data_IF_258658880836
#
_entry.id   IF_258658880836
#
_cell.length_a   1.000
_cell.length_b   1.000
_cell.length_c   1.000
_cell.angle_alpha   90.00
_cell.angle_beta   90.00
_cell.angle_gamma   90.00
#
_symmetry.space_group_name_H-M   'P 1'
#
loop_
_entity.id
_entity.type
_entity.pdbx_description
1 polymer ?
#
# COMPACT_ATOMS: atom_id res chain seq x y z
N UNK A 1 -20.89 -2.12 -11.67
CA UNK A 1 -19.68 -1.22 -12.34
C UNK A 1 -18.66 -0.72 -10.75
N UNK A 2 -17.46 -1.22 -11.07
CA UNK A 2 -16.45 -0.89 -9.99
C UNK A 2 -16.23 1.00 -10.20
N UNK A 3 -16.76 0.81 -8.91
CA UNK A 3 -16.12 2.35 -8.32
C UNK A 3 -14.87 2.71 -7.76
N UNK A 4 -14.44 3.64 -8.45
CA UNK A 4 -12.51 3.84 -7.48
C UNK A 4 -12.36 5.05 -6.81
N UNK A 5 -11.70 5.35 -5.52
CA UNK A 5 -11.31 6.24 -5.10
C UNK A 5 -9.49 6.34 -5.46
N UNK A 6 -9.19 7.60 -5.15
CA UNK A 6 -8.20 8.03 -5.24
C UNK A 6 -7.38 8.34 -3.46
N UNK A 7 -6.20 7.64 -3.32
CA UNK A 7 -5.62 7.66 -2.07
C UNK A 7 -4.36 8.74 -2.56
N UNK A 8 -3.98 9.61 -2.04
CA UNK A 8 -3.06 10.76 -2.07
C UNK A 8 -2.00 10.87 -0.72
N UNK A 9 -0.82 9.99 -1.56
CA UNK A 9 0.21 10.32 -0.53
C UNK A 9 1.39 11.64 -0.63
N UNK A 10 1.12 12.47 -0.18
CA UNK A 10 2.24 13.90 0.00
C UNK A 10 3.68 13.04 0.17
N UNK A 11 4.90 13.81 0.02
CA UNK A 11 6.16 13.83 0.54
C UNK A 11 6.56 13.30 1.60
N UNK A 12 5.69 14.21 2.38
CA UNK A 12 5.39 14.43 3.81
C UNK A 12 5.22 13.38 4.47
N UNK A 13 4.38 12.39 3.83
CA UNK A 13 3.22 11.36 4.10
C UNK A 13 4.11 10.29 5.39
N UNK A 14 3.66 9.97 6.66
CA UNK A 14 4.04 9.23 7.66
C UNK A 14 4.37 7.34 6.98
N UNK A 15 3.47 7.61 6.27
CA UNK A 15 3.72 6.20 5.36
C UNK A 15 4.54 5.66 4.27
N UNK A 16 5.31 7.03 4.01
CA UNK A 16 7.07 6.88 3.30
C UNK A 16 8.09 6.95 4.25
N UNK A 17 8.93 5.96 4.07
CA UNK A 17 10.00 5.84 5.20
C UNK A 17 11.01 6.36 4.19
N UNK A 18 11.95 6.83 4.74
CA UNK A 18 13.51 7.68 4.01
C UNK A 18 14.70 6.85 4.65
N UNK A 19 14.75 5.67 4.45
CA UNK A 19 15.96 4.92 5.15
C UNK A 19 17.16 5.49 5.36
N UNK A 20 17.64 6.41 4.07
CA UNK A 20 19.05 6.43 3.55
C UNK A 20 19.71 7.74 4.72
N UNK A 21 20.37 7.37 5.60
CA UNK A 21 19.97 9.29 6.24
C UNK A 21 21.10 10.20 6.12
N UNK A 22 20.45 11.30 5.78
CA UNK A 22 20.80 12.31 4.79
C UNK A 22 20.98 12.01 3.35
N UNK A 23 20.25 11.31 3.38
CA UNK A 23 20.15 10.87 1.66
C UNK A 23 18.94 11.89 1.17
N UNK A 24 18.13 12.08 2.05
CA UNK A 24 17.15 13.15 1.12
C UNK A 24 17.26 14.67 2.38
N UNK A 25 16.37 15.56 1.21
CA UNK A 25 16.25 16.81 1.94
C UNK A 25 14.62 17.48 1.77
N UNK A 26 14.25 17.73 2.78
CA UNK A 26 13.06 18.68 2.22
C UNK A 26 13.62 20.35 1.64
N UNK A 27 12.60 20.19 0.38
CA UNK A 27 12.66 21.77 0.00
C UNK A 27 11.38 22.49 -0.43
N UNK A 28 11.03 23.24 0.22
CA UNK A 28 9.90 24.36 -0.46
C UNK A 28 9.98 24.63 -2.00
N UNK A 29 8.90 24.25 -2.74
CA UNK A 29 9.20 24.50 -4.11
C UNK A 29 7.68 24.74 -4.68
N UNK A 30 7.88 26.38 -5.20
CA UNK A 30 6.93 26.71 -6.39
C UNK A 30 6.52 25.34 -6.98
N UNK A 31 5.79 24.64 -7.44
CA UNK A 31 5.34 23.08 -7.91
C UNK A 31 5.09 22.37 -7.64
N UNK A 32 5.68 22.02 -6.80
CA UNK A 32 5.26 20.64 -5.86
C UNK A 32 3.41 20.73 -4.87
N UNK A 33 3.13 19.87 -5.04
CA UNK A 33 2.13 19.24 -3.61
C UNK A 33 2.37 19.85 -2.73
N UNK A 34 1.16 20.40 -1.85
CA UNK A 34 1.31 21.31 -0.79
C UNK A 34 2.53 22.47 -0.61
N UNK A 35 3.36 22.61 -1.44
CA UNK A 35 4.19 23.50 -1.70
C UNK A 35 5.54 22.81 -0.84
N UNK A 36 5.15 21.35 -0.75
CA UNK A 36 6.85 20.81 -0.02
C UNK A 36 7.39 19.72 -0.99
N UNK A 37 8.67 19.16 -1.33
CA UNK A 37 8.86 18.74 -2.18
C UNK A 37 10.14 17.97 -1.27
N UNK A 38 10.58 16.39 -1.77
CA UNK A 38 11.93 15.76 -1.52
C UNK A 38 12.64 15.69 -2.46
N UNK A 39 14.20 16.07 -1.95
CA UNK A 39 14.98 15.78 -2.88
C UNK A 39 16.28 15.25 -2.19
N UNK A 40 16.22 14.31 -3.15
CA UNK A 40 17.51 13.55 -3.43
C UNK A 40 18.62 13.43 -3.19
N UNK A 41 19.48 13.33 -2.04
CA UNK A 41 21.12 13.91 -2.03
C UNK A 41 22.25 13.34 -2.17
N UNK A 42 21.70 11.91 -2.39
CA UNK A 42 23.25 10.70 -2.86
C UNK A 42 22.74 10.07 -3.93
N UNK A 43 23.48 9.06 -4.38
CA UNK A 43 23.43 8.33 -6.13
C UNK A 43 22.22 6.61 -5.25
N UNK A 44 22.30 6.87 -3.55
CA UNK A 44 21.92 5.66 -3.07
C UNK A 44 20.40 6.28 -2.08
N UNK A 45 19.90 7.23 -2.62
CA UNK A 45 18.54 7.61 -1.66
C UNK A 45 17.53 6.99 -2.23
N UNK A 46 16.88 5.85 -0.65
CA UNK A 46 16.22 5.20 -0.99
C UNK A 46 15.25 6.08 -0.30
N UNK A 47 13.51 5.40 -0.86
CA UNK A 47 12.13 5.74 0.08
C UNK A 47 11.78 4.66 -0.32
N UNK A 48 10.32 4.22 0.61
CA UNK A 48 9.69 3.24 0.43
C UNK A 48 8.36 3.28 1.05
N UNK A 49 7.69 2.50 0.48
CA UNK A 49 5.96 2.57 1.60
C UNK A 49 5.23 0.75 1.00
N UNK A 50 4.62 0.80 2.06
CA UNK A 50 3.36 -0.10 1.69
C UNK A 50 2.30 0.09 1.18
N UNK A 51 1.59 0.06 0.34
CA UNK A 51 -0.03 0.67 0.09
C UNK A 51 -0.55 0.51 1.27
N UNK A 52 -1.50 1.84 2.08
CA UNK A 52 -2.67 1.22 2.88
C UNK A 52 -3.76 0.52 2.63
N UNK A 53 -4.00 0.21 1.25
CA UNK A 53 -5.17 -0.12 1.06
C UNK A 53 -5.12 -0.89 -0.25
N UNK A 54 -5.38 -1.95 -0.39
CA UNK A 54 -5.38 -2.75 -2.40
C UNK A 54 -5.99 -2.17 -2.98
N UNK A 55 -4.60 -1.80 -3.99
CA UNK A 55 -5.14 -0.61 -5.22
C UNK A 55 -4.87 -1.43 -6.39
N UNK A 56 -5.50 -1.01 -7.53
CA UNK A 56 -5.53 -1.39 -8.62
C UNK A 56 -4.38 -0.48 -9.83
N UNK A 57 -3.95 0.57 -9.18
CA UNK A 57 -2.78 1.47 -9.72
C UNK A 57 -2.02 1.89 -9.11
N UNK A 58 -0.90 2.53 -9.18
CA UNK A 58 0.33 3.58 -8.34
C UNK A 58 0.40 4.52 -9.66
N UNK A 59 0.18 5.68 -9.21
CA UNK A 59 0.55 6.68 -9.96
C UNK A 59 1.77 7.55 -9.40
N UNK A 60 2.90 7.76 -9.92
CA UNK A 60 4.47 8.69 -8.81
C UNK A 60 4.15 9.76 -10.10
N UNK A 61 4.35 10.95 -9.08
CA UNK A 61 4.53 12.36 -9.69
C UNK A 61 5.67 12.87 -8.66
N UNK A 62 7.09 13.39 -9.29
CA UNK A 62 7.74 14.23 -9.38
C UNK A 62 8.11 15.75 -10.09
N UNK A 63 8.91 16.08 -9.51
CA UNK A 63 9.38 17.34 -10.30
C UNK A 63 10.89 16.81 -10.87
N UNK A 64 10.79 17.28 -12.57
CA UNK A 64 11.90 17.45 -13.49
C UNK A 64 13.19 18.89 -12.46
N UNK A 65 13.53 18.03 -11.95
CA UNK A 65 14.94 18.87 -11.47
C UNK A 65 16.13 19.71 -12.63
N UNK A 66 16.38 20.84 -12.21
CA UNK A 66 17.55 21.04 -13.02
C UNK A 66 18.46 20.26 -13.24
N UNK A 67 19.16 20.52 -14.54
CA UNK A 67 20.41 19.75 -14.88
C UNK A 67 21.34 19.39 -13.93
N UNK A 68 21.93 18.60 -13.87
CA UNK A 68 22.44 16.98 -14.60
C UNK A 68 21.27 16.13 -14.76
N UNK A 69 21.18 15.21 -15.88
CA UNK A 69 19.95 14.22 -16.06
C UNK A 69 20.07 13.60 -14.53
N UNK A 70 18.27 13.65 -14.11
CA UNK A 70 18.47 13.04 -12.89
C UNK A 70 17.96 11.50 -13.18
N UNK A 71 17.97 10.38 -12.38
CA UNK A 71 17.98 9.11 -13.00
C UNK A 71 16.86 8.32 -11.60
N UNK A 72 15.92 7.84 -11.81
CA UNK A 72 15.10 7.22 -10.35
C UNK A 72 14.91 6.06 -11.67
N UNK A 73 14.90 4.78 -10.04
CA UNK A 73 14.06 3.33 -10.34
C UNK A 73 13.06 2.82 -9.05
N UNK A 74 12.81 2.30 -9.91
CA UNK A 74 10.86 1.62 -9.36
C UNK A 74 11.39 -0.08 -8.58
N UNK A 75 10.99 -0.75 -7.75
CA UNK A 75 10.59 -1.52 -7.64
C UNK A 75 9.42 -1.83 -7.02
N UNK A 76 8.77 -2.69 -7.54
CA UNK A 76 7.35 -2.90 -6.70
C UNK A 76 7.47 -4.57 -6.33
N UNK A 77 7.15 -4.75 -5.18
CA UNK A 77 7.16 -6.56 -4.42
C UNK A 77 8.33 -7.00 -4.24
N UNK A 78 9.76 -6.27 -4.83
CA UNK A 78 11.05 -6.86 -5.40
C UNK A 78 11.67 -7.39 -4.19
N UNK A 79 11.90 -8.91 -3.85
CA UNK A 79 12.76 -9.39 -2.35
C UNK A 79 14.41 -8.61 -2.10
N UNK A 80 14.78 -8.04 -3.10
CA UNK A 80 15.78 -7.31 -2.81
C UNK A 80 16.46 -6.05 -2.71
N UNK A 81 14.67 -5.33 -2.73
CA UNK A 81 15.08 -3.86 -3.29
C UNK A 81 15.48 -4.00 -4.79
N UNK A 82 16.22 -4.54 -5.06
CA UNK A 82 16.75 -4.66 -6.36
C UNK A 82 15.40 -3.63 -7.48
N UNK A 83 15.79 -2.83 -8.29
CA UNK A 83 14.77 -1.83 -9.13
C UNK A 83 14.44 -2.49 -10.64
N UNK A 84 13.18 -2.72 -10.53
CA UNK A 84 12.69 -3.79 -12.17
C UNK A 84 13.50 -2.46 -13.39
N UNK A 85 14.03 -1.42 -12.99
CA UNK A 85 14.15 -0.80 -14.40
C UNK A 85 14.31 0.92 -13.86
N UNK A 86 15.58 1.54 -14.38
CA UNK A 86 16.15 2.61 -14.46
C UNK A 86 15.48 3.77 -15.56
N UNK A 87 14.87 4.16 -14.67
CA UNK A 87 14.21 5.67 -15.97
C UNK A 87 15.19 6.46 -15.88
N UNK A 88 15.22 7.69 -16.96
CA UNK A 88 16.41 8.41 -17.03
C UNK A 88 14.83 9.62 -17.32
N UNK A 89 15.06 11.00 -16.67
CA UNK A 89 14.68 11.80 -16.88
C UNK A 89 15.67 13.18 -17.49
N UNK A 90 15.10 13.46 -18.16
CA UNK A 90 16.09 14.70 -19.15
C UNK A 90 14.63 15.95 -18.76
N UNK A 91 15.92 16.81 -18.44
CA UNK A 91 14.47 18.13 -17.86
C UNK A 91 14.47 18.92 -19.28
N UNK A 92 13.76 19.08 -19.70
CA UNK A 92 13.15 19.36 -20.96
C UNK A 92 12.38 20.56 -20.04
N UNK A 93 12.28 22.10 -20.38
CA UNK A 93 11.85 23.21 -19.68
C UNK A 93 9.91 22.33 -19.78
N UNK A 94 9.14 23.13 -19.16
CA UNK A 94 9.42 24.31 -18.19
C UNK A 94 9.71 23.07 -16.80
N UNK A 95 10.98 24.41 -15.73
CA UNK A 95 11.51 23.34 -15.16
C UNK A 95 10.62 23.59 -13.51
N UNK A 96 10.08 22.69 -12.59
CA UNK A 96 9.54 23.10 -11.47
C UNK A 96 7.93 22.92 -11.22
N UNK A 97 7.55 21.70 -13.24
CA UNK A 97 6.57 21.40 -13.05
C UNK A 97 5.80 20.05 -12.38
N UNK A 98 4.75 19.68 -11.80
CA UNK A 98 4.26 18.32 -11.40
C UNK A 98 4.80 17.53 -12.62
N UNK A 99 5.09 16.33 -12.55
CA UNK A 99 5.48 15.52 -13.86
C UNK A 99 4.46 13.89 -13.55
N UNK A 100 3.82 13.45 -14.07
CA UNK A 100 3.58 11.79 -14.06
C UNK A 100 5.00 11.37 -14.65
N UNK A 101 5.72 10.77 -13.57
CA UNK A 101 7.03 9.92 -13.83
C UNK A 101 6.92 8.16 -14.21
N UNK A 102 6.28 8.10 -13.50
CA UNK A 102 5.81 6.30 -13.80
C UNK A 102 3.86 6.24 -13.33
N UNK A 103 3.67 5.17 -13.72
CA UNK A 103 2.30 4.61 -14.13
C UNK A 103 2.51 2.98 -13.65
N UNK A 104 2.00 2.07 -13.09
CA UNK A 104 1.74 0.91 -12.68
C UNK A 104 0.38 0.30 -13.10
N UNK A 105 -0.11 -0.06 -12.96
CA UNK A 105 -1.29 -0.92 -13.16
C UNK A 105 -1.22 -2.40 -12.90
N UNK A 106 -2.22 -3.04 -12.13
CA UNK A 106 -2.58 -4.13 -11.94
C UNK A 106 -3.79 -5.12 -12.56
N UNK A 107 -3.61 -5.95 -12.46
CA UNK A 107 -4.78 -6.95 -13.13
C UNK A 107 -5.81 -7.13 -11.90
N UNK A 108 -5.18 -7.46 -10.52
CA UNK A 108 -6.13 -7.65 -9.31
C UNK A 108 -5.93 -6.32 -8.16
N UNK A 109 -6.39 -6.01 -7.20
CA UNK A 109 -6.13 -5.16 -6.63
C UNK A 109 -5.25 -5.62 -5.23
N UNK A 110 -4.19 -5.25 -5.06
CA UNK A 110 -3.48 -5.64 -4.42
C UNK A 110 -2.67 -4.82 -3.12
N UNK A 111 -2.53 -5.26 -1.71
CA UNK A 111 -1.50 -4.23 -1.58
C UNK A 111 0.09 -4.56 -1.46
N UNK A 112 0.66 -3.71 -2.20
CA UNK A 112 1.92 -4.02 -2.42
C UNK A 112 2.74 -3.34 -1.82
N UNK A 113 4.62 -3.73 -1.52
CA UNK A 113 5.43 -2.92 -1.76
C UNK A 113 6.48 -1.93 -2.73
N UNK A 114 6.37 -0.44 -2.57
CA UNK A 114 6.85 0.47 -3.04
C UNK A 114 8.40 0.85 -2.87
N UNK A 115 9.14 0.72 -3.89
CA UNK A 115 10.28 1.03 -3.45
C UNK A 115 10.92 2.07 -4.32
N UNK A 116 11.09 3.06 -4.29
CA UNK A 116 12.38 4.21 -5.09
C UNK A 116 13.86 4.02 -4.95
N UNK A 117 14.57 4.49 -5.46
CA UNK A 117 15.51 4.79 -5.91
C UNK A 117 16.30 5.80 -6.70
N UNK A 118 16.63 6.74 -5.92
CA UNK A 118 16.97 8.05 -6.94
C UNK A 118 18.57 8.46 -6.57
N UNK A 119 18.55 9.00 -7.88
CA UNK A 119 19.98 9.68 -8.38
C UNK A 119 19.95 11.44 -7.18
N UNK A 120 20.73 12.25 -7.03
CA UNK A 120 20.95 13.36 -6.06
C UNK A 120 19.98 14.21 -6.87
N UNK A 121 19.73 14.71 -6.71
CA UNK A 121 18.88 16.31 -7.77
C UNK A 121 17.30 15.74 -8.13
N UNK A 122 17.43 14.57 -7.82
CA UNK A 122 15.64 14.04 -8.32
C UNK A 122 14.61 14.53 -6.62
N UNK A 123 13.25 15.01 -7.66
CA UNK A 123 12.15 15.75 -6.53
C UNK A 123 11.14 14.73 -6.72
N UNK A 124 10.75 14.46 -5.40
CA UNK A 124 9.58 13.30 -5.33
C UNK A 124 8.48 14.56 -4.96
N UNK A 125 7.59 14.27 -5.76
CA UNK A 125 6.38 14.70 -4.97
C UNK A 125 5.07 14.35 -4.08
N UNK A 126 4.58 13.81 -4.88
CA UNK A 126 3.71 12.87 -4.65
C UNK A 126 3.22 11.49 -5.35
N UNK A 127 2.66 10.37 -4.52
CA UNK A 127 1.59 9.31 -5.11
C UNK A 127 0.51 9.20 -5.03
N UNK A 128 -0.10 8.53 -6.10
CA UNK A 128 -1.77 8.82 -5.83
C UNK A 128 -2.09 7.07 -6.03
N UNK A 129 -2.56 6.57 -5.13
CA UNK A 129 -3.32 5.21 -5.45
C UNK A 129 -4.52 5.11 -5.72
N UNK A 130 -5.18 4.46 -7.10
CA UNK A 130 -6.46 4.02 -7.49
C UNK A 130 -6.74 2.87 -6.43
N UNK A 131 -8.02 2.93 -5.69
CA UNK A 131 -8.43 2.31 -5.01
C UNK A 131 -9.78 2.30 -5.33
N UNK A 132 -10.35 0.55 -5.27
CA UNK A 132 -11.64 0.22 -5.41
C UNK A 132 -12.45 0.28 -4.32
N UNK A 133 -13.30 0.91 -4.74
CA UNK A 133 -14.32 1.91 -2.96
C UNK A 133 -15.12 0.53 -2.50
N UNK A 134 -15.23 -0.47 -3.20
CA UNK A 134 -16.14 -1.88 -2.49
C UNK A 134 -15.33 -2.16 -1.13
N UNK A 135 -14.36 -1.50 -1.46
CA UNK A 135 -13.19 -2.57 0.09
C UNK A 135 -12.85 -1.21 0.77
N UNK A 136 -13.57 -0.20 0.32
CA UNK A 136 -14.02 1.11 1.54
C UNK A 136 -14.88 1.07 2.01
N UNK A 137 -15.94 -0.18 2.15
CA UNK A 137 -16.61 -0.31 3.23
C UNK A 137 -16.34 0.07 4.49
N UNK A 138 -17.18 1.00 5.53
CA UNK A 138 -16.66 1.53 6.66
C UNK A 138 -16.41 -0.07 7.53
N UNK A 139 -14.91 0.33 8.24
CA UNK A 139 -14.83 -0.77 8.66
C UNK A 139 -15.80 -1.29 10.19
N UNK A 140 -16.65 -0.50 10.39
CA UNK A 140 -17.76 -0.89 11.12
C UNK A 140 -18.82 -1.79 10.39
N UNK A 141 -18.94 -2.23 8.68
CA UNK A 141 -19.22 -3.31 8.41
C UNK A 141 -18.36 -4.90 8.26
N UNK A 142 -17.03 -4.85 8.67
CA UNK A 142 -16.31 -6.04 8.53
C UNK A 142 -16.26 -6.51 10.21
N UNK A 143 -16.34 -5.94 11.19
CA UNK A 143 -16.50 -6.28 12.59
C UNK A 143 -17.97 -6.40 12.90
N UNK A 144 -19.38 -6.03 12.05
CA UNK A 144 -20.36 -7.19 11.92
C UNK A 144 -20.66 -8.39 11.35
N UNK A 145 -19.83 -8.60 10.40
CA UNK A 145 -19.82 -9.43 9.11
C UNK A 145 -19.04 -10.81 10.39
N UNK A 146 -18.30 -10.34 11.18
CA UNK A 146 -16.46 -10.88 11.74
C UNK A 146 -17.91 -11.41 13.06
N UNK A 147 -18.67 -10.39 13.55
CA UNK A 147 -19.11 -11.07 14.77
C UNK A 147 -20.76 -12.13 14.15
N UNK A 148 -21.39 -12.54 13.60
CA UNK A 148 -22.13 -12.66 12.87
C UNK A 148 -21.54 -13.94 12.33
N UNK A 149 -20.41 -14.38 11.81
CA UNK A 149 -19.92 -15.82 11.66
C UNK A 149 -19.24 -16.41 12.33
N UNK A 150 -18.84 -15.35 14.07
CA UNK A 150 -18.53 -16.23 15.27
C UNK A 150 -19.61 -16.66 16.23
N UNK A 151 -20.67 -15.60 16.52
CA UNK A 151 -21.94 -15.67 16.18
C UNK A 151 -22.39 -17.23 15.63
N UNK A 152 -22.16 -17.47 14.71
CA UNK A 152 -23.17 -19.06 13.91
C UNK A 152 -21.79 -20.34 14.23
N UNK A 153 -20.56 -19.82 14.52
CA UNK A 153 -19.67 -20.94 15.00
C UNK A 153 -20.04 -21.43 16.21
N UNK A 154 -20.22 -20.74 17.05
CA UNK A 154 -20.53 -20.80 18.66
C UNK A 154 -21.87 -22.20 18.55
N UNK A 155 -23.26 -21.53 18.02
CA UNK A 155 -24.27 -22.26 17.88
C UNK A 155 -23.96 -23.82 17.23
N UNK A 156 -23.40 -23.81 16.14
CA UNK A 156 -23.11 -25.30 15.82
C UNK A 156 -22.06 -25.92 17.14
N UNK A 157 -21.23 -25.91 17.35
CA UNK A 157 -20.62 -26.27 18.27
C UNK A 157 -21.53 -26.88 19.64
N UNK A 158 -22.01 -26.33 20.00
CA UNK A 158 -22.81 -26.33 21.30
C UNK A 158 -23.89 -27.79 20.53
N UNK A 159 -24.42 -27.45 19.41
CA UNK A 159 -25.13 -28.42 19.37
C UNK A 159 -24.56 -29.71 18.74
N UNK A 160 -23.46 -29.63 18.52
CA UNK A 160 -22.87 -31.22 18.53
C UNK A 160 -22.24 -32.23 19.69
N UNK A 161 -22.01 -31.08 20.87
CA UNK A 161 -21.42 -31.36 22.13
C UNK A 161 -23.24 -31.94 22.52
N UNK A 162 -23.81 -30.63 22.75
CA UNK A 162 -24.97 -32.20 23.39
C UNK A 162 -25.49 -32.68 22.87
N UNK A 163 -25.56 -33.24 21.02
CA UNK A 163 -26.24 -33.94 20.72
C UNK A 163 -25.11 -35.72 21.19
N UNK A 164 -24.08 -35.55 21.51
CA UNK A 164 -22.88 -36.34 22.21
C UNK A 164 -23.40 -36.83 23.09
N UNK A 165 -22.94 -35.67 24.12
CA UNK A 165 -23.70 -36.14 25.45
C UNK A 165 -25.01 -36.87 26.13
N UNK A 166 -25.92 -36.51 24.81
CA UNK A 166 -27.07 -37.42 24.93
C UNK A 166 -27.42 -38.51 24.51
N UNK A 167 -26.54 -38.97 23.32
CA UNK A 167 -26.24 -40.76 22.95
C UNK A 167 -25.33 -41.05 23.55
N UNK A 168 -24.35 -41.01 24.06
CA UNK A 168 -23.17 -41.66 25.50
C UNK A 168 -24.11 -41.45 26.91
N UNK A 169 -25.17 -40.93 27.18
CA UNK A 169 -26.21 -40.97 28.53
C UNK A 169 -26.88 -42.73 28.26
N UNK A 170 -27.50 -42.21 26.92
CA UNK A 170 -29.10 -43.46 26.45
C UNK A 170 -28.06 -45.04 26.47
N UNK A 171 -26.71 -45.10 26.52
CA UNK A 171 -25.74 -45.68 25.79
C UNK A 171 -25.65 -47.03 27.22
N UNK A 172 -25.33 -45.79 28.26
CA UNK A 172 -24.91 -46.74 29.42
C UNK A 172 -25.77 -46.87 30.52
N UNK A 173 -27.45 -46.32 30.11
CA UNK A 173 -28.30 -46.89 30.89
C UNK A 173 -28.86 -48.11 30.45
N UNK A 174 -28.79 -48.05 29.12
CA UNK A 174 -29.20 -49.53 28.79
C UNK A 174 -28.04 -50.82 28.94
N UNK A 175 -27.08 -50.75 29.60
CA UNK A 175 -25.89 -51.38 29.64
C UNK A 175 -25.95 -52.15 31.49
N UNK A 176 -27.28 -51.85 31.75
CA UNK A 176 -26.93 -52.06 33.83
C UNK A 176 -28.14 -52.94 33.81
N UNK A 177 -29.20 -53.58 33.00
CA UNK A 177 -30.21 -54.04 33.08
C UNK A 177 -30.26 -55.34 32.03
N UNK A 178 -29.10 -56.49 32.45
CA UNK A 178 -29.14 -57.70 31.83
C UNK A 178 -28.25 -58.63 32.89
#
# INVERSE_FOLDING_TARGET
>A
MTKYVNITLDDTSPLITYPTPGGWSRSSSVGCYNDTCTIARGWTSYLSFTFPEPAIALYFYGIKGAPPLAFFSVCIDCPSNAPDGTFKLHATPPLNSENLLYVQHFSTPGVHNFTLKASPNFQVDRFTLEVPTYLNAPLNAIASAQASAAASQVTASVFVYAVFICMIVNHLLFRSGA
#
